data_IF_252247333920
#
_entry.id   IF_252247333920
#
_cell.length_a   1.000
_cell.length_b   1.000
_cell.length_c   1.000
_cell.angle_alpha   90.00
_cell.angle_beta   90.00
_cell.angle_gamma   90.00
#
_symmetry.space_group_name_H-M   'P 1'
#
loop_
_entity.id
_entity.type
_entity.pdbx_description
1 polymer ?
#
# COMPACT_ATOMS: atom_id res chain seq x y z
N UNK A 1 -19.56 19.66 -1.55
CA UNK A 1 -19.31 18.61 -2.36
C UNK A 1 -20.51 17.28 -1.53
N UNK A 2 -21.08 17.03 -2.19
CA UNK A 2 -22.06 15.30 -1.67
C UNK A 2 -20.94 14.42 -0.94
N UNK A 3 -21.05 13.77 -0.38
CA UNK A 3 -20.57 12.49 -0.03
C UNK A 3 -20.52 11.32 -1.43
N UNK A 4 -19.72 10.16 -1.66
CA UNK A 4 -20.06 9.70 -2.56
C UNK A 4 -20.66 8.37 -2.17
N UNK A 5 -21.32 7.99 -2.83
CA UNK A 5 -22.44 6.25 -2.31
C UNK A 5 -21.93 5.43 -3.78
N UNK A 6 -21.12 4.33 -3.02
CA UNK A 6 -21.03 3.48 -3.45
C UNK A 6 -22.02 2.59 -3.84
N UNK A 7 -21.76 2.17 -5.43
CA UNK A 7 -22.63 1.31 -6.09
C UNK A 7 -22.59 -0.12 -5.56
N UNK A 8 -23.37 -1.15 -5.28
CA UNK A 8 -23.39 -2.39 -5.53
C UNK A 8 -22.52 -2.74 -6.00
N UNK A 9 -21.57 -3.85 -5.89
CA UNK A 9 -21.06 -4.89 -6.44
C UNK A 9 -21.76 -5.90 -7.00
N UNK A 10 -21.28 -5.66 -8.32
CA UNK A 10 -22.22 -6.98 -8.96
C UNK A 10 -22.34 -8.39 -8.79
N UNK A 11 -21.43 -8.79 -7.92
CA UNK A 11 -21.79 -10.44 -7.49
C UNK A 11 -20.31 -10.68 -6.53
N UNK A 12 -20.41 -12.16 -6.20
CA UNK A 12 -19.11 -12.39 -5.24
C UNK A 12 -18.09 -12.55 -6.44
N UNK A 13 -16.73 -12.29 -6.23
CA UNK A 13 -15.55 -12.48 -7.18
C UNK A 13 -15.24 -11.18 -8.03
N UNK A 14 -16.29 -10.09 -7.41
CA UNK A 14 -15.45 -8.82 -7.93
C UNK A 14 -14.75 -8.19 -6.83
N UNK A 15 -14.22 -7.22 -7.22
CA UNK A 15 -13.32 -6.00 -6.34
C UNK A 15 -13.66 -4.70 -6.99
N UNK A 16 -13.62 -3.54 -5.96
CA UNK A 16 -13.13 -2.12 -6.88
C UNK A 16 -12.24 -1.65 -6.79
N UNK A 17 -11.46 -1.05 -7.98
CA UNK A 17 -9.85 -0.78 -8.24
C UNK A 17 -10.08 0.76 -8.37
N UNK A 18 -9.09 1.62 -8.04
CA UNK A 18 -9.12 2.37 -8.00
C UNK A 18 -7.69 3.34 -8.89
N UNK A 19 -8.24 4.16 -9.82
CA UNK A 19 -7.59 4.97 -10.63
C UNK A 19 -7.07 6.43 -9.96
N UNK A 20 -6.23 6.57 -9.52
CA UNK A 20 -5.72 7.59 -9.30
C UNK A 20 -5.28 9.03 -10.15
N UNK A 21 -5.94 10.16 -10.22
CA UNK A 21 -5.59 10.41 -11.55
C UNK A 21 -4.40 11.89 -11.12
N UNK A 22 -3.22 11.73 -12.45
CA UNK A 22 -2.35 12.66 -12.62
C UNK A 22 -2.57 14.08 -12.28
N UNK A 23 -1.31 14.73 -11.48
CA UNK A 23 -1.57 16.04 -11.06
C UNK A 23 -0.58 16.81 -10.19
N UNK A 24 0.09 17.79 -9.55
CA UNK A 24 1.36 18.11 -9.01
C UNK A 24 0.58 17.53 -7.75
N UNK A 25 1.97 17.71 -6.89
CA UNK A 25 1.92 17.39 -5.39
C UNK A 25 0.71 18.27 -4.71
N UNK A 26 0.15 19.22 -4.56
CA UNK A 26 -0.58 20.43 -3.69
C UNK A 26 -2.00 20.29 -4.88
N UNK A 27 -2.61 19.47 -5.86
CA UNK A 27 -3.63 19.80 -6.70
C UNK A 27 -4.53 18.99 -5.85
N UNK A 28 -5.67 19.24 -6.05
CA UNK A 28 -6.79 18.38 -5.28
C UNK A 28 -6.94 16.99 -5.87
N UNK A 29 -7.11 15.83 -4.69
CA UNK A 29 -6.68 14.57 -5.15
C UNK A 29 -8.11 14.34 -5.79
N UNK A 30 -7.99 13.51 -6.95
CA UNK A 30 -9.25 13.26 -8.12
C UNK A 30 -8.60 11.79 -8.04
N UNK A 31 -9.88 10.92 -7.60
CA UNK A 31 -10.12 9.10 -8.25
C UNK A 31 -11.22 9.07 -9.00
N UNK A 32 -10.52 7.81 -9.84
CA UNK A 32 -11.83 6.91 -10.31
C UNK A 32 -12.06 5.53 -10.12
N UNK A 33 -13.39 5.17 -9.81
CA UNK A 33 -13.38 3.99 -9.19
C UNK A 33 -14.19 2.77 -10.19
N UNK A 34 -13.94 1.49 -10.29
CA UNK A 34 -14.16 0.75 -11.34
C UNK A 34 -14.47 -0.55 -10.77
N UNK A 35 -15.51 -1.59 -10.92
CA UNK A 35 -15.51 -2.76 -10.80
C UNK A 35 -15.13 -3.40 -11.83
N UNK A 36 -14.03 -4.84 -10.75
CA UNK A 36 -13.32 -5.37 -11.73
C UNK A 36 -13.52 -6.89 -11.52
N UNK A 37 -13.76 -8.00 -12.29
CA UNK A 37 -13.85 -9.31 -11.80
C UNK A 37 -12.59 -9.80 -10.99
N UNK A 38 -12.37 -10.14 -10.17
CA UNK A 38 -11.36 -10.90 -9.74
C UNK A 38 -11.32 -12.48 -10.03
N UNK A 39 -10.60 -12.52 -11.08
CA UNK A 39 -9.67 -14.18 -11.76
C UNK A 39 -8.83 -14.70 -10.63
N UNK A 40 -8.29 -15.58 -11.45
CA UNK A 40 -6.94 -16.29 -10.85
C UNK A 40 -6.10 -15.57 -11.52
N UNK A 41 -5.74 -14.68 -12.03
CA UNK A 41 -4.61 -14.54 -13.38
C UNK A 41 -4.16 -13.36 -12.35
N UNK A 42 -2.90 -12.84 -12.63
CA UNK A 42 -2.12 -11.29 -11.58
C UNK A 42 -3.13 -10.40 -12.84
N UNK A 43 -3.64 -9.05 -12.10
CA UNK A 43 -3.99 -7.96 -12.15
C UNK A 43 -3.22 -6.95 -11.98
N UNK A 44 -3.42 -5.88 -13.03
CA UNK A 44 -2.48 -4.41 -13.41
C UNK A 44 -2.39 -3.38 -12.33
N UNK A 45 -3.28 -3.74 -11.52
CA UNK A 45 -3.53 -3.07 -10.16
C UNK A 45 -2.01 -2.99 -9.03
N UNK A 46 -1.70 -2.14 -8.42
CA UNK A 46 -0.68 -2.00 -7.41
C UNK A 46 -1.65 -1.60 -6.16
N UNK A 47 -0.88 -2.61 -4.96
CA UNK A 47 -2.17 -3.06 -3.74
C UNK A 47 -0.92 -1.66 -2.99
N UNK A 48 -1.84 -1.21 -2.13
CA UNK A 48 -1.47 0.40 -1.33
C UNK A 48 -1.60 -0.67 0.25
N UNK A 49 -0.62 -1.09 0.73
CA UNK A 49 -0.48 -1.42 2.40
C UNK A 49 0.08 -0.12 3.18
N UNK A 50 -0.60 0.13 4.18
CA UNK A 50 -0.01 1.41 5.13
C UNK A 50 -0.91 1.70 5.99
N UNK A 51 -0.05 2.17 7.30
CA UNK A 51 -1.19 2.36 8.67
C UNK A 51 -2.02 3.04 8.58
N UNK A 52 -3.24 2.52 9.29
CA UNK A 52 -4.20 3.21 9.40
C UNK A 52 -4.29 3.80 10.49
N UNK A 53 -5.09 5.01 10.81
CA UNK A 53 -4.89 6.30 11.36
C UNK A 53 -3.96 7.14 11.34
N UNK A 54 -4.45 8.36 11.49
CA UNK A 54 -3.63 9.75 11.94
C UNK A 54 -4.21 10.83 12.41
N UNK A 55 -3.64 11.15 13.52
CA UNK A 55 -3.82 12.45 14.10
C UNK A 55 -4.01 13.48 13.14
N UNK A 56 -5.55 14.61 12.53
CA UNK A 56 -5.64 14.59 11.49
C UNK A 56 -7.42 14.93 10.90
N UNK A 57 -7.56 15.90 10.45
CA UNK A 57 -8.98 15.97 10.12
C UNK A 57 -8.99 15.06 8.58
N UNK A 58 -9.98 13.97 8.13
CA UNK A 58 -9.99 13.75 7.17
C UNK A 58 -9.87 14.77 5.91
N UNK A 59 -9.12 14.52 4.33
CA UNK A 59 -9.00 14.85 3.50
C UNK A 59 -10.61 14.48 3.03
N UNK A 60 -10.82 15.43 1.79
CA UNK A 60 -11.87 14.96 0.16
C UNK A 60 -10.89 14.67 -0.35
N UNK A 61 -11.45 13.83 -1.18
CA UNK A 61 -10.78 13.04 -2.20
C UNK A 61 -12.34 12.97 -3.34
N UNK A 62 -11.84 13.70 -4.84
CA UNK A 62 -12.67 13.58 -5.40
C UNK A 62 -12.94 12.43 -6.36
N UNK A 63 -13.97 12.15 -6.67
CA UNK A 63 -14.52 11.05 -7.54
C UNK A 63 -15.22 10.82 -8.53
N UNK A 64 -14.53 11.09 -9.77
CA UNK A 64 -14.37 11.50 -11.16
C UNK A 64 -14.06 12.42 -11.60
N UNK A 65 -14.53 13.50 -11.14
CA UNK A 65 -13.78 15.11 -10.87
C UNK A 65 -13.56 15.83 -9.86
N UNK A 66 -12.83 16.78 -9.57
CA UNK A 66 -12.52 17.66 -8.57
C UNK A 66 -14.23 18.36 -7.90
N UNK A 67 -14.83 18.51 -8.89
CA UNK A 67 -16.30 19.22 -8.30
C UNK A 67 -17.33 17.94 -7.84
N UNK A 68 -17.12 16.65 -7.82
CA UNK A 68 -17.79 15.55 -8.28
C UNK A 68 -18.24 15.36 -6.52
N UNK A 69 -18.77 14.18 -6.53
CA UNK A 69 -18.98 13.63 -4.86
C UNK A 69 -17.72 13.00 -4.51
N UNK A 70 -17.60 12.90 -3.31
CA UNK A 70 -16.39 13.17 -2.24
C UNK A 70 -15.90 11.40 -1.78
N UNK A 71 -15.04 10.59 -1.43
CA UNK A 71 -14.60 10.20 -0.15
C UNK A 71 -13.89 11.34 0.74
N UNK A 72 -13.48 10.19 1.76
CA UNK A 72 -12.97 11.31 3.13
C UNK A 72 -11.70 10.06 3.45
N UNK A 73 -10.46 10.56 2.36
CA UNK A 73 -8.78 10.02 3.24
C UNK A 73 -8.69 10.40 4.37
N UNK A 74 -8.27 9.43 5.23
CA UNK A 74 -7.39 10.11 6.65
C UNK A 74 -6.17 10.58 5.86
N UNK A 75 -5.72 11.66 6.68
CA UNK A 75 -4.39 12.46 6.63
C UNK A 75 -3.55 11.62 6.25
N UNK A 76 -2.79 10.75 6.96
CA UNK A 76 -1.51 9.74 6.36
C UNK A 76 -1.51 8.90 4.71
N UNK A 77 -3.64 8.59 4.73
CA UNK A 77 -3.80 8.39 3.05
C UNK A 77 -3.70 9.11 1.98
N UNK A 78 -4.19 10.85 2.32
CA UNK A 78 -4.07 11.57 1.25
C UNK A 78 -2.72 11.82 0.99
N UNK A 79 -1.59 11.99 2.21
CA UNK A 79 -0.02 12.22 1.73
C UNK A 79 0.39 11.22 1.13
N UNK A 80 0.05 10.07 1.62
CA UNK A 80 0.09 8.68 0.29
C UNK A 80 -0.25 8.71 -0.64
N UNK A 81 -0.93 9.48 -1.24
CA UNK A 81 -1.60 9.37 -2.78
C UNK A 81 -0.92 10.30 -3.48
N UNK A 82 -0.62 11.61 -2.64
CA UNK A 82 -0.16 12.69 -3.53
C UNK A 82 1.72 12.45 -3.71
N UNK A 83 1.80 11.13 -2.90
CA UNK A 83 3.24 11.14 -3.04
C UNK A 83 3.18 9.94 -4.39
N UNK A 84 2.17 9.06 -3.91
CA UNK A 84 2.41 8.27 -5.09
C UNK A 84 1.96 8.62 -6.53
N UNK A 85 1.14 10.04 -6.54
CA UNK A 85 0.06 10.08 -7.78
C UNK A 85 2.08 10.74 -8.80
N UNK A 86 1.31 10.64 -10.13
CA UNK A 86 2.26 11.10 -11.32
C UNK A 86 1.67 12.11 -11.59
N UNK A 87 2.66 13.23 -11.87
CA UNK A 87 2.66 14.47 -13.10
C UNK A 87 1.31 14.17 -14.08
N UNK A 88 1.80 13.09 -14.84
CA UNK A 88 1.17 13.27 -16.21
C UNK A 88 0.67 11.79 -16.21
N UNK A 89 0.60 11.16 -15.75
CA UNK A 89 -0.18 9.34 -15.86
C UNK A 89 -0.80 9.29 -15.03
N UNK A 90 -1.83 8.53 -15.25
CA UNK A 90 -3.00 7.91 -13.93
C UNK A 90 -1.85 6.87 -13.40
N UNK A 91 -2.27 6.12 -12.09
CA UNK A 91 -1.97 5.01 -11.39
C UNK A 91 -3.11 4.33 -11.01
N UNK A 92 -2.98 3.32 -11.59
CA UNK A 92 -3.80 2.33 -10.98
C UNK A 92 -3.55 1.77 -9.88
N UNK A 93 -4.63 1.40 -8.83
CA UNK A 93 -4.10 0.96 -7.09
C UNK A 93 -5.29 0.36 -6.69
N UNK A 94 -5.45 -0.65 -5.48
CA UNK A 94 -5.91 -1.07 -5.02
C UNK A 94 -5.54 -0.01 -3.37
N UNK A 95 -7.22 -0.02 -2.61
CA UNK A 95 -6.44 0.87 -0.99
C UNK A 95 -7.90 0.31 -0.28
N UNK A 96 -7.59 -0.11 0.45
CA UNK A 96 -8.55 -1.13 1.03
C UNK A 96 -9.46 0.27 1.87
N UNK A 97 -9.18 1.25 2.35
CA UNK A 97 -10.27 2.03 2.87
C UNK A 97 -11.29 3.01 1.58
N UNK A 98 -10.86 3.16 0.25
CA UNK A 98 -11.15 3.75 -0.99
C UNK A 98 -11.96 2.70 -1.67
N UNK A 99 -11.51 1.08 -1.60
CA UNK A 99 -11.95 0.42 -3.03
C UNK A 99 -13.16 -0.73 -2.17
N UNK A 100 -13.42 -0.70 -1.10
CA UNK A 100 -14.09 -1.45 -0.38
C UNK A 100 -15.64 -0.40 0.49
N UNK A 101 -16.50 -0.60 0.29
CA UNK A 101 -17.81 0.41 0.99
C UNK A 101 -18.02 -0.07 2.69
N UNK A 102 -16.49 0.77 3.41
CA UNK A 102 -16.41 0.35 5.02
C UNK A 102 -18.27 0.12 5.61
N UNK A 103 -19.11 0.67 4.67
CA UNK A 103 -20.45 0.98 5.61
C UNK A 103 -21.30 0.19 5.52
N UNK A 104 -20.87 -0.98 4.51
CA UNK A 104 -21.76 -1.85 4.24
C UNK A 104 -21.24 -3.13 4.86
N UNK A 105 -21.68 -3.75 5.61
CA UNK A 105 -21.15 -5.27 6.53
C UNK A 105 -21.17 -6.35 5.13
N UNK A 106 -21.99 -5.87 4.60
CA UNK A 106 -22.48 -7.61 3.35
C UNK A 106 -21.67 -7.56 2.48
N UNK A 107 -20.98 -6.39 2.11
CA UNK A 107 -19.71 -6.03 1.15
C UNK A 107 -18.46 -6.36 1.86
N UNK A 108 -18.18 -5.42 2.82
CA UNK A 108 -16.88 -5.58 3.72
C UNK A 108 -16.64 -6.64 3.87
N UNK A 109 -17.24 -8.27 4.60
CA UNK A 109 -16.84 -9.32 5.26
C UNK A 109 -16.32 -9.87 4.18
N UNK A 110 -16.64 -10.39 2.77
CA UNK A 110 -16.18 -11.11 1.84
C UNK A 110 -15.49 -10.41 1.32
N UNK A 111 -15.44 -8.81 0.92
CA UNK A 111 -13.60 -8.42 0.60
C UNK A 111 -12.48 -8.55 1.54
N UNK A 112 -13.20 -8.57 2.75
CA UNK A 112 -12.01 -8.09 3.60
C UNK A 112 -11.08 -10.42 4.17
N UNK A 113 -11.95 -10.82 3.29
CA UNK A 113 -11.91 -12.53 3.31
C UNK A 113 -11.35 -12.76 2.01
N UNK A 114 -11.28 -11.67 1.21
CA UNK A 114 -10.29 -11.89 0.31
C UNK A 114 -9.04 -11.18 -0.27
N UNK A 115 -8.72 -10.48 1.16
CA UNK A 115 -7.69 -9.51 1.25
C UNK A 115 -6.20 -10.25 0.54
N UNK A 116 -6.05 -11.35 1.15
CA UNK A 116 -4.61 -11.86 1.43
C UNK A 116 -4.91 -12.40 -0.14
N UNK A 117 -5.89 -12.64 -1.02
CA UNK A 117 -6.18 -12.91 -2.44
C UNK A 117 -5.32 -11.87 -3.68
N UNK A 118 -6.10 -10.63 -3.21
CA UNK A 118 -6.01 -9.23 -3.61
C UNK A 118 -4.52 -8.62 -3.47
N UNK A 119 -3.71 -8.66 -2.01
CA UNK A 119 -2.51 -8.35 -2.21
C UNK A 119 -1.10 -9.74 -2.92
N UNK A 120 -2.28 -10.82 -2.82
CA UNK A 120 -0.76 -11.21 -3.44
C UNK A 120 -0.95 -11.40 -4.99
N UNK A 121 -2.35 -10.87 -5.64
CA UNK A 121 -2.41 -11.25 -7.09
C UNK A 121 -2.30 -9.89 -7.72
N UNK A 122 -1.67 -9.10 -6.93
CA UNK A 122 -1.71 -7.50 -7.48
C UNK A 122 -0.02 -7.52 -7.93
N UNK A 123 0.12 -6.68 -9.05
CA UNK A 123 1.15 -6.49 -9.90
C UNK A 123 2.37 -5.93 -9.21
N UNK A 124 2.20 -5.39 -7.99
CA UNK A 124 3.22 -5.36 -6.86
C UNK A 124 2.71 -4.80 -5.38
N UNK A 125 3.04 -4.60 -4.13
CA UNK A 125 2.38 -4.35 -3.18
C UNK A 125 3.11 -2.63 -2.79
N UNK A 126 2.84 -2.19 -2.86
CA UNK A 126 3.52 -0.43 -2.24
C UNK A 126 3.25 -0.17 -0.24
N UNK A 127 4.27 -0.60 -0.04
CA UNK A 127 4.24 -0.09 1.50
C UNK A 127 4.75 0.81 1.61
N UNK A 128 3.65 1.88 2.10
CA UNK A 128 3.97 3.07 2.66
C UNK A 128 4.36 3.46 4.33
N UNK A 129 5.20 3.59 4.76
CA UNK A 129 5.98 4.05 5.99
C UNK A 129 5.73 5.35 6.25
N UNK A 130 4.78 6.09 5.43
CA UNK A 130 4.76 8.21 5.82
C UNK A 130 5.89 8.37 4.92
N UNK A 131 5.73 10.10 4.84
CA UNK A 131 7.39 10.84 4.42
C UNK A 131 8.65 10.54 4.84
N UNK A 132 9.87 11.22 4.47
CA UNK A 132 10.59 10.64 4.78
C UNK A 132 10.93 11.92 5.99
N UNK A 133 11.50 11.05 6.89
CA UNK A 133 11.34 11.44 7.89
C UNK A 133 12.84 10.65 8.87
N UNK A 134 13.45 11.65 9.72
CA UNK A 134 14.42 10.90 11.00
C UNK A 134 15.04 9.80 10.31
N UNK A 135 16.46 9.96 9.45
CA UNK A 135 17.32 9.35 8.75
C UNK A 135 16.29 7.85 7.66
N UNK A 136 14.98 8.12 7.72
CA UNK A 136 14.03 7.22 6.60
C UNK A 136 15.24 6.72 5.61
N UNK A 137 16.06 7.73 4.81
CA UNK A 137 17.17 7.15 3.68
C UNK A 137 18.04 6.09 4.27
N UNK A 138 18.60 6.02 5.61
CA UNK A 138 18.87 5.24 5.95
C UNK A 138 18.80 3.88 6.41
N UNK A 139 18.05 3.47 6.91
CA UNK A 139 16.88 2.88 6.88
C UNK A 139 16.33 1.64 5.88
N UNK A 140 15.89 2.81 4.55
CA UNK A 140 16.09 1.65 3.26
C UNK A 140 16.92 1.47 2.99
N UNK A 141 18.61 2.17 3.52
CA UNK A 141 19.99 1.42 2.82
C UNK A 141 20.06 0.33 3.33
N UNK A 142 19.80 -0.18 4.87
CA UNK A 142 19.58 -1.06 5.57
C UNK A 142 18.34 -2.61 5.11
N UNK A 143 17.29 -1.94 4.39
CA UNK A 143 17.04 -2.88 4.12
C UNK A 143 17.04 -2.97 2.71
N UNK A 144 17.73 -2.41 1.96
CA UNK A 144 18.21 -2.60 0.50
C UNK A 144 19.36 -3.68 0.73
N UNK A 145 20.35 -3.43 1.48
CA UNK A 145 20.93 -4.41 2.27
C UNK A 145 20.81 -5.59 2.52
N UNK A 146 20.14 -5.79 3.63
CA UNK A 146 18.78 -7.12 3.78
C UNK A 146 18.55 -7.71 2.35
N UNK A 147 17.97 -7.09 1.68
CA UNK A 147 17.20 -7.88 0.41
C UNK A 147 18.39 -8.49 -0.86
N UNK A 148 19.52 -7.79 -0.63
CA UNK A 148 20.99 -8.59 -1.48
C UNK A 148 21.02 -9.18 -0.60
N UNK A 149 21.33 -9.63 0.64
CA UNK A 149 21.64 -10.98 1.51
C UNK A 149 20.87 -12.20 1.74
N UNK A 150 19.50 -12.14 1.21
CA UNK A 150 18.68 -13.42 2.19
C UNK A 150 17.58 -13.31 1.09
N UNK A 151 16.81 -14.43 0.99
CA UNK A 151 15.32 -14.80 0.10
C UNK A 151 14.74 -15.48 1.52
N UNK A 152 13.33 -15.34 1.42
CA UNK A 152 12.50 -15.50 2.28
C UNK A 152 11.65 -16.46 1.49
N UNK A 153 11.40 -17.84 2.14
CA UNK A 153 10.66 -18.96 1.71
C UNK A 153 9.37 -18.79 2.25
N UNK A 154 8.17 -18.18 1.07
CA UNK A 154 6.97 -18.03 2.15
C UNK A 154 6.45 -19.20 1.16
N UNK A 155 6.60 -20.30 1.49
CA UNK A 155 5.90 -21.60 1.35
C UNK A 155 6.10 -22.58 2.54
N UNK A 156 7.51 -22.34 3.03
CA UNK A 156 7.35 -23.00 4.68
C UNK A 156 7.71 -22.61 5.47
N UNK A 157 7.09 -21.67 6.45
CA UNK A 157 7.01 -21.55 7.36
C UNK A 157 8.23 -20.19 8.06
N UNK A 158 8.36 -19.03 6.64
CA UNK A 158 8.72 -17.86 6.54
C UNK A 158 10.84 -18.10 7.45
N UNK A 159 11.43 -19.21 6.19
CA UNK A 159 12.96 -19.63 6.26
C UNK A 159 13.25 -18.84 5.73
N UNK A 160 14.35 -17.80 6.60
CA UNK A 160 15.13 -17.01 5.68
C UNK A 160 16.21 -17.71 4.94
N UNK A 161 16.60 -17.65 3.98
CA UNK A 161 17.92 -18.57 3.46
C UNK A 161 18.91 -17.28 2.65
N UNK A 162 20.11 -17.32 2.93
CA UNK A 162 20.94 -16.39 2.16
C UNK A 162 20.89 -16.55 0.53
N UNK A 163 20.82 -15.76 -0.12
CA UNK A 163 20.84 -15.58 -1.54
C UNK A 163 22.12 -16.44 -2.07
N UNK A 164 22.13 -17.03 -3.01
CA UNK A 164 23.26 -17.34 -4.06
C UNK A 164 24.22 -16.12 -4.35
N UNK A 165 25.84 -15.98 -3.61
CA UNK A 165 26.21 -15.29 -3.60
C UNK A 165 26.36 -13.84 -3.16
N UNK A 166 25.71 -13.90 -1.59
CA UNK A 166 25.44 -12.75 -0.92
C UNK A 166 27.12 -12.62 -0.33
N UNK A 167 26.80 -11.24 0.42
CA UNK A 167 28.00 -10.91 1.05
C UNK A 167 28.29 -11.52 2.36
N UNK A 168 26.91 -11.39 2.98
CA UNK A 168 26.81 -12.05 4.43
C UNK A 168 25.65 -13.05 4.24
N UNK A 169 26.37 -14.46 4.63
CA UNK A 169 25.41 -15.95 4.24
C UNK A 169 24.70 -16.10 6.10
N UNK A 170 25.37 -15.04 6.94
CA UNK A 170 24.68 -15.52 8.12
C UNK A 170 23.31 -15.10 8.38
N UNK A 171 23.15 -14.17 8.00
CA UNK A 171 22.14 -13.21 7.76
C UNK A 171 20.41 -14.62 7.55
N UNK A 172 20.95 -15.42 6.94
CA UNK A 172 19.60 -16.43 6.52
C UNK A 172 19.59 -16.99 7.99
N UNK A 173 20.32 -16.95 9.17
CA UNK A 173 19.90 -17.30 10.52
C UNK A 173 18.79 -16.50 11.33
N UNK A 174 17.86 -16.70 11.52
CA UNK A 174 17.34 -15.62 12.44
C UNK A 174 17.92 -15.12 13.95
N UNK A 175 18.95 -15.87 13.78
CA UNK A 175 19.57 -15.86 15.64
C UNK A 175 20.84 -15.13 15.20
N UNK A 176 21.18 -14.70 13.86
CA UNK A 176 22.09 -13.48 13.52
C UNK A 176 22.02 -12.27 13.95
N UNK A 177 22.57 -11.51 14.75
CA UNK A 177 22.48 -10.33 15.01
C UNK A 177 22.29 -9.00 13.86
N UNK A 178 22.05 -8.37 13.49
CA UNK A 178 22.19 -7.53 12.49
C UNK A 178 23.35 -6.96 12.38
N UNK A 179 24.26 -6.47 11.19
CA UNK A 179 25.15 -5.67 11.19
C UNK A 179 25.11 -4.54 11.08
N UNK A 180 24.08 -3.95 11.91
CA UNK A 180 23.83 -2.45 11.39
C UNK A 180 24.02 -1.83 12.87
N UNK A 181 24.82 -0.61 12.77
CA UNK A 181 25.13 0.24 14.11
C UNK A 181 24.25 0.54 14.50
N UNK A 182 24.19 1.33 15.68
CA UNK A 182 23.26 2.17 16.88
C UNK A 182 22.81 2.89 16.01
N UNK A 183 22.83 3.54 15.08
CA UNK A 183 21.74 4.51 13.67
C UNK A 183 21.00 4.16 13.36
N UNK A 184 21.86 3.33 12.37
CA UNK A 184 20.94 2.06 11.44
C UNK A 184 19.82 1.10 12.35
N UNK A 185 20.32 0.61 13.54
CA UNK A 185 19.15 -0.02 14.54
C UNK A 185 18.06 1.27 14.98
N UNK A 186 18.25 2.41 14.92
CA UNK A 186 17.32 3.75 15.59
C UNK A 186 16.30 3.52 14.21
N UNK A 187 17.10 4.13 13.19
CA UNK A 187 16.52 4.50 11.79
C UNK A 187 15.44 3.18 11.65
N UNK A 188 15.77 1.76 11.41
CA UNK A 188 14.79 1.14 11.27
C UNK A 188 13.66 1.01 12.44
N UNK A 189 13.92 1.10 13.60
CA UNK A 189 12.88 1.39 14.82
C UNK A 189 12.27 3.12 14.50
N UNK A 190 12.57 3.59 13.81
CA UNK A 190 11.58 4.98 13.96
C UNK A 190 10.59 4.61 12.68
N UNK A 191 11.17 3.78 11.68
CA UNK A 191 9.80 3.50 10.46
C UNK A 191 8.62 3.30 10.83
N UNK A 192 8.48 2.37 11.84
CA UNK A 192 7.14 1.91 12.48
C UNK A 192 6.78 2.75 13.63
N UNK A 193 6.90 4.39 13.89
CA UNK A 193 6.25 5.30 15.17
C UNK A 193 6.19 6.29 14.27
#
# INVERSE_FOLDING_TARGET
MAMYKYPPLPGKGYIRTLTLHPGQFDDELVISLADMAFSDSHHDYEALSYVWGSEGTPEPVGVGTSDGPVLLATQNLAVALRHLRHAERPRFLWIDALCINQKNDEEKGPQVAMMGDIYRRAARVIAWLGPAKDDSDHAMERFEYLGLQVDVDWTTAAAIKPIDGCVDSSLGELSTELPFDSRGMTAIYHLQS
#
